data_IF_719237071465
#
_entry.id   IF_719237071465
#
_cell.length_a   1.000
_cell.length_b   1.000
_cell.length_c   1.000
_cell.angle_alpha   90.00
_cell.angle_beta   90.00
_cell.angle_gamma   90.00
#
_symmetry.space_group_name_H-M   'P 1'
#
loop_
_entity.id
_entity.type
_entity.pdbx_description
1 polymer ?
#
# COMPACT_ATOMS: atom_id res chain seq x y z
N UNK A 1 -78.04 -38.45 0.56
CA UNK A 1 -77.06 -38.56 -0.72
C UNK A 1 -76.46 -37.19 -0.63
N UNK A 2 -75.22 -37.27 0.13
CA UNK A 2 -74.52 -35.62 -0.23
C UNK A 2 -73.21 -35.51 -1.25
N UNK A 3 -73.32 -34.98 -2.06
CA UNK A 3 -72.05 -35.03 -3.27
C UNK A 3 -70.84 -33.93 -2.78
N UNK A 4 -70.23 -34.39 -2.65
CA UNK A 4 -68.84 -33.33 -2.13
C UNK A 4 -68.50 -32.44 -3.51
N UNK A 5 -68.59 -31.32 -3.66
CA UNK A 5 -67.60 -30.46 -4.55
C UNK A 5 -66.28 -30.44 -4.43
N UNK A 6 -65.39 -30.78 -5.78
CA UNK A 6 -64.31 -30.63 -5.48
C UNK A 6 -64.09 -29.16 -5.64
N UNK A 7 -63.11 -28.96 -4.86
CA UNK A 7 -62.16 -27.75 -4.90
C UNK A 7 -61.04 -27.49 -5.71
N UNK A 8 -61.05 -27.18 -6.91
CA UNK A 8 -59.69 -27.06 -8.06
C UNK A 8 -59.08 -26.01 -7.09
N UNK A 9 -57.75 -26.42 -6.51
CA UNK A 9 -56.96 -25.31 -5.77
C UNK A 9 -55.74 -25.25 -7.08
N UNK A 10 -55.72 -23.38 -7.77
CA UNK A 10 -55.17 -23.10 -8.55
C UNK A 10 -53.57 -23.47 -8.07
N UNK A 11 -52.74 -24.20 -8.25
CA UNK A 11 -50.85 -23.76 -8.21
C UNK A 11 -50.83 -22.69 -9.08
N UNK A 12 -50.63 -21.83 -8.12
CA UNK A 12 -50.00 -20.57 -9.24
C UNK A 12 -48.29 -21.12 -8.90
N UNK A 13 -47.62 -20.59 -10.05
CA UNK A 13 -46.50 -20.87 -10.33
C UNK A 13 -45.83 -19.82 -10.06
N UNK A 14 -45.22 -19.26 -8.83
CA UNK A 14 -44.43 -18.47 -8.61
C UNK A 14 -42.83 -18.80 -9.11
N UNK A 15 -42.54 -18.18 -10.43
CA UNK A 15 -41.28 -18.03 -10.94
C UNK A 15 -40.43 -17.39 -9.87
N UNK A 16 -39.75 -17.85 -8.99
CA UNK A 16 -38.49 -17.12 -8.22
C UNK A 16 -37.44 -16.41 -9.76
N UNK A 17 -37.56 -14.78 -9.07
CA UNK A 17 -36.52 -14.39 -10.60
C UNK A 17 -35.46 -14.46 -9.30
N UNK A 18 -34.40 -15.28 -9.76
CA UNK A 18 -32.98 -15.33 -9.02
C UNK A 18 -32.23 -13.60 -9.50
N UNK A 19 -32.25 -12.91 -9.10
CA UNK A 19 -31.68 -11.70 -9.67
C UNK A 19 -30.52 -12.53 -9.20
N UNK A 20 -29.80 -12.85 -9.93
CA UNK A 20 -27.99 -13.07 -9.48
C UNK A 20 -27.41 -11.44 -9.77
N UNK A 21 -27.26 -11.10 -8.38
CA UNK A 21 -26.05 -10.20 -8.24
C UNK A 21 -24.86 -10.28 -9.19
N UNK A 22 -24.51 -10.87 -10.18
CA UNK A 22 -23.19 -10.52 -10.19
C UNK A 22 -22.24 -9.39 -9.68
N UNK A 23 -21.99 -9.96 -8.49
CA UNK A 23 -20.98 -9.19 -7.55
C UNK A 23 -19.46 -9.74 -8.37
N UNK A 24 -19.17 -8.75 -8.96
CA UNK A 24 -17.47 -8.74 -9.31
C UNK A 24 -16.93 -8.93 -8.05
N UNK A 25 -16.85 -10.11 -7.98
CA UNK A 25 -15.30 -10.45 -7.35
C UNK A 25 -14.47 -9.76 -7.52
N UNK A 26 -13.65 -8.73 -6.82
CA UNK A 26 -12.92 -8.33 -7.23
C UNK A 26 -11.10 -9.44 -7.55
N UNK A 27 -10.95 -9.60 -8.67
CA UNK A 27 -9.82 -10.62 -8.61
C UNK A 27 -9.04 -10.40 -7.30
N UNK A 28 -8.70 -11.73 -7.37
CA UNK A 28 -7.76 -11.83 -6.44
C UNK A 28 -6.32 -11.72 -6.56
N UNK A 29 -6.18 -10.32 -6.08
CA UNK A 29 -4.08 -10.09 -6.55
C UNK A 29 -3.23 -11.36 -6.09
N UNK A 30 -2.48 -11.59 -6.71
CA UNK A 30 -1.41 -12.61 -6.17
C UNK A 30 -0.54 -11.41 -5.40
N UNK A 31 -0.30 -11.46 -4.28
CA UNK A 31 0.39 -10.96 -3.10
C UNK A 31 2.46 -11.34 -3.23
N UNK A 32 2.27 -12.89 -3.12
CA UNK A 32 3.56 -13.30 -3.11
C UNK A 32 4.75 -12.63 -3.06
N UNK A 33 5.10 -12.84 -4.60
CA UNK A 33 6.25 -12.02 -4.57
C UNK A 33 6.38 -10.63 -3.94
N UNK A 34 5.40 -9.67 -4.22
CA UNK A 34 5.32 -8.30 -3.27
C UNK A 34 5.88 -8.81 -1.67
N UNK A 35 5.01 -10.12 -0.94
CA UNK A 35 5.62 -10.02 0.07
C UNK A 35 6.97 -10.55 0.68
N UNK A 36 7.60 -11.18 -0.46
CA UNK A 36 9.40 -11.87 -0.88
C UNK A 36 9.77 -10.85 -0.69
N UNK A 37 9.43 -9.84 -1.39
CA UNK A 37 10.45 -8.57 -2.38
C UNK A 37 10.09 -7.59 -0.90
N UNK A 38 9.51 -7.34 -0.11
CA UNK A 38 8.84 -6.57 0.80
C UNK A 38 10.15 -7.13 2.06
N UNK A 39 10.04 -7.96 2.22
CA UNK A 39 10.96 -8.70 3.59
C UNK A 39 12.48 -9.21 3.53
N UNK A 40 12.65 -8.97 2.13
CA UNK A 40 13.74 -8.60 1.53
C UNK A 40 14.97 -7.36 1.75
N UNK A 41 13.91 -6.55 1.19
CA UNK A 41 14.05 -4.82 1.53
C UNK A 41 15.04 -4.62 2.68
N UNK A 42 16.15 -4.16 2.35
CA UNK A 42 16.78 -3.83 3.40
C UNK A 42 16.27 -2.38 4.34
N UNK A 43 15.48 -1.48 3.88
CA UNK A 43 14.68 -0.21 4.05
C UNK A 43 13.74 -0.70 5.13
N UNK A 44 13.35 -2.05 5.18
CA UNK A 44 12.15 -2.62 5.95
C UNK A 44 12.74 -3.62 7.09
N UNK A 45 13.39 -3.72 6.54
CA UNK A 45 13.93 -5.17 7.86
C UNK A 45 15.19 -4.54 8.55
N UNK A 46 15.77 -3.28 8.50
CA UNK A 46 16.90 -2.30 9.20
C UNK A 46 15.78 -1.03 9.57
N UNK A 47 14.58 -0.78 9.49
CA UNK A 47 13.87 -0.24 10.11
C UNK A 47 13.80 -0.56 11.39
N UNK A 48 14.00 0.97 12.46
CA UNK A 48 14.27 0.65 13.81
C UNK A 48 12.84 0.70 14.56
N UNK A 49 11.96 0.53 13.51
CA UNK A 49 10.59 0.26 14.42
C UNK A 49 10.53 -0.88 14.59
N UNK A 50 11.09 -1.38 14.47
CA UNK A 50 10.98 -3.24 14.79
C UNK A 50 11.64 -3.49 15.66
N UNK A 51 12.66 -2.55 15.97
CA UNK A 51 13.89 -3.48 16.67
C UNK A 51 13.32 -3.42 18.72
N UNK A 52 12.17 -3.29 18.53
CA UNK A 52 11.92 -3.60 20.41
C UNK A 52 11.23 -5.60 19.88
N UNK A 53 11.36 -5.75 18.64
CA UNK A 53 10.80 -7.22 18.34
C UNK A 53 9.15 -7.67 18.81
N UNK A 54 8.27 -6.70 19.10
CA UNK A 54 7.13 -7.08 19.11
C UNK A 54 6.23 -7.25 17.26
N UNK A 55 6.62 -6.15 16.64
CA UNK A 55 6.23 -6.58 15.59
C UNK A 55 7.45 -7.07 14.30
N UNK A 56 7.45 -8.02 13.28
CA UNK A 56 8.49 -8.85 12.30
C UNK A 56 8.10 -7.53 11.28
N UNK A 57 9.06 -7.32 10.73
CA UNK A 57 9.11 -6.79 9.23
C UNK A 57 8.03 -7.82 7.94
N UNK A 58 7.85 -9.08 8.39
CA UNK A 58 7.33 -10.04 8.13
C UNK A 58 5.69 -9.61 7.78
N UNK A 59 5.21 -9.45 9.15
CA UNK A 59 4.30 -8.97 9.75
C UNK A 59 3.47 -8.08 8.84
N UNK A 60 4.37 -6.62 9.15
CA UNK A 60 4.22 -5.59 8.27
C UNK A 60 4.04 -5.40 6.79
N UNK A 61 4.62 -6.70 5.94
CA UNK A 61 4.61 -7.02 4.44
C UNK A 61 3.61 -7.61 4.62
N UNK A 62 3.02 -8.51 5.60
CA UNK A 62 1.76 -9.40 5.50
C UNK A 62 0.57 -8.40 5.43
N UNK A 63 0.64 -7.24 6.44
CA UNK A 63 -0.24 -6.39 6.65
C UNK A 63 -0.90 -5.55 5.16
N UNK A 64 0.70 -4.99 4.89
CA UNK A 64 0.45 -4.43 3.95
C UNK A 64 -0.32 -4.85 2.31
N UNK A 65 0.20 -6.03 1.91
CA UNK A 65 0.02 -7.13 1.32
C UNK A 65 -1.87 -7.44 1.01
N UNK A 66 -2.41 -7.68 2.44
CA UNK A 66 -4.02 -7.53 2.65
C UNK A 66 -4.90 -6.65 2.45
N UNK A 67 -4.18 -5.54 2.60
CA UNK A 67 -4.79 -4.09 2.00
C UNK A 67 -5.07 -4.04 1.06
N UNK A 68 -4.23 -4.51 -0.33
CA UNK A 68 -4.17 -4.58 -1.58
C UNK A 68 -5.38 -4.43 -2.43
N UNK A 69 -6.65 -5.38 -1.98
CA UNK A 69 -7.56 -5.71 -2.32
C UNK A 69 -8.70 -4.99 -2.18
N UNK A 70 -8.42 -4.45 -0.47
CA UNK A 70 -9.18 -2.88 -0.78
C UNK A 70 -9.46 -1.43 -0.92
N UNK A 71 -8.12 -1.53 -1.24
CA UNK A 71 -7.32 -0.42 -2.12
C UNK A 71 -7.92 -0.77 -3.49
N UNK A 72 -8.18 -1.68 -3.98
CA UNK A 72 -8.39 -2.34 -5.36
C UNK A 72 -7.26 -2.10 -6.06
N UNK A 73 -6.14 -2.27 -5.45
CA UNK A 73 -4.92 -2.66 -6.56
C UNK A 73 -5.11 -3.80 -7.79
N UNK A 74 -4.45 -3.75 -8.79
CA UNK A 74 -4.16 -4.35 -9.91
C UNK A 74 -3.17 -5.28 -9.44
N UNK A 75 -2.77 -6.54 -10.55
CA UNK A 75 -1.87 -6.85 -9.97
C UNK A 75 -0.78 -6.50 -11.18
N UNK A 76 -0.52 -5.19 -12.10
CA UNK A 76 0.23 -4.85 -12.34
C UNK A 76 0.80 -3.69 -11.21
N UNK A 77 -0.55 -3.36 -10.64
CA UNK A 77 0.29 -2.28 -9.65
C UNK A 77 1.08 -3.44 -8.19
N UNK A 78 0.27 -4.30 -7.62
CA UNK A 78 1.24 -5.32 -7.28
C UNK A 78 2.82 -5.64 -7.83
N UNK A 79 2.30 -5.37 -8.66
CA UNK A 79 4.08 -6.43 -9.51
C UNK A 79 4.84 -5.21 -8.62
N UNK A 80 4.55 -4.11 -9.45
CA UNK A 80 5.27 -3.12 -9.89
C UNK A 80 5.93 -2.08 -7.90
N UNK A 81 4.79 -2.55 -7.35
CA UNK A 81 5.10 -2.32 -5.84
C UNK A 81 6.85 -3.27 -5.66
N UNK A 82 6.29 -4.44 -6.07
CA UNK A 82 7.07 -5.21 -5.78
C UNK A 82 8.29 -5.36 -6.33
N UNK A 83 8.63 -4.64 -8.16
CA UNK A 83 9.82 -4.38 -8.18
C UNK A 83 10.34 -3.18 -7.50
N UNK A 84 9.89 -2.26 -6.61
CA UNK A 84 9.98 -1.04 -6.55
C UNK A 84 11.27 -1.44 -4.70
N UNK A 85 10.81 -2.32 -4.15
CA UNK A 85 11.34 -2.86 -3.04
C UNK A 85 12.12 -3.89 -3.51
N UNK A 86 12.22 -4.72 -4.70
CA UNK A 86 13.82 -5.28 -5.32
C UNK A 86 14.70 -4.13 -5.67
N UNK A 87 14.48 -2.83 -5.97
CA UNK A 87 15.34 -1.68 -6.59
C UNK A 87 15.53 -2.31 -8.26
N UNK A 88 14.66 -2.74 -8.80
CA UNK A 88 14.35 -3.55 -10.10
C UNK A 88 13.60 -2.17 -11.15
N UNK A 89 13.26 -1.07 -11.06
CA UNK A 89 12.52 -0.42 -11.69
C UNK A 89 13.52 0.26 -12.37
N UNK A 90 13.36 -0.07 -13.99
CA UNK A 90 13.91 0.79 -14.63
C UNK A 90 12.87 1.97 -15.17
N UNK A 91 14.27 3.01 -16.07
CA UNK A 91 13.28 4.52 -16.88
C UNK A 91 11.88 4.23 -17.53
N UNK A 92 11.75 2.53 -18.29
CA UNK A 92 11.11 2.20 -19.25
C UNK A 92 9.62 2.04 -18.56
N UNK A 93 10.14 1.30 -16.81
CA UNK A 93 8.90 1.01 -16.02
C UNK A 93 7.98 2.84 -15.43
N UNK A 94 8.95 3.56 -15.81
CA UNK A 94 8.05 4.91 -14.99
C UNK A 94 7.99 5.34 -16.54
N UNK A 95 8.13 5.30 -17.68
CA UNK A 95 7.41 5.73 -18.59
C UNK A 95 6.46 5.32 -18.97
N UNK A 96 6.46 3.53 -18.92
CA UNK A 96 5.46 3.07 -19.59
C UNK A 96 4.22 2.69 -18.06
N UNK A 97 4.13 3.11 -16.96
CA UNK A 97 3.32 3.34 -15.84
C UNK A 97 2.85 4.62 -15.82
N UNK A 98 1.83 4.81 -15.81
CA UNK A 98 1.23 6.73 -16.00
C UNK A 98 0.61 6.83 -14.61
N UNK A 99 0.33 6.07 -13.98
CA UNK A 99 -0.40 6.17 -12.88
C UNK A 99 0.80 5.40 -11.93
N UNK A 100 2.22 5.81 -11.72
CA UNK A 100 2.99 5.31 -10.79
C UNK A 100 2.89 6.45 -9.75
N UNK A 101 2.96 7.61 -9.68
CA UNK A 101 2.50 8.74 -8.41
C UNK A 101 1.28 8.31 -8.04
N UNK A 102 0.35 8.18 -8.41
CA UNK A 102 -1.12 7.89 -7.66
C UNK A 102 -0.86 6.15 -7.10
N UNK A 103 0.60 5.59 -7.68
CA UNK A 103 0.30 4.40 -6.92
C UNK A 103 1.24 4.22 -5.54
N UNK A 104 2.09 5.33 -5.90
CA UNK A 104 3.14 5.31 -4.51
C UNK A 104 2.00 5.95 -3.54
N UNK A 105 1.63 7.09 -3.48
CA UNK A 105 0.74 7.65 -2.36
C UNK A 105 -0.18 6.79 -1.63
N UNK A 106 -0.87 5.85 -2.90
CA UNK A 106 -1.98 4.59 -2.46
C UNK A 106 -1.12 3.69 -1.68
N UNK A 107 -0.42 3.58 -2.06
CA UNK A 107 1.21 2.59 -1.29
C UNK A 107 1.47 2.59 0.15
N UNK A 108 1.49 4.46 0.29
CA UNK A 108 1.89 5.25 1.34
C UNK A 108 1.15 5.28 2.25
N UNK A 109 -0.14 5.85 1.91
CA UNK A 109 -1.66 5.42 3.00
C UNK A 109 -1.56 3.89 3.56
N UNK A 110 -1.47 2.73 2.43
CA UNK A 110 -1.56 1.54 3.12
C UNK A 110 -0.30 1.27 3.91
N UNK A 111 1.11 1.88 3.96
CA UNK A 111 2.01 1.40 5.16
C UNK A 111 1.92 2.23 6.17
N UNK A 112 1.30 3.62 6.01
CA UNK A 112 1.39 3.98 7.12
C UNK A 112 -0.08 3.73 8.11
N UNK A 113 -1.18 2.86 7.71
CA UNK A 113 -2.27 2.22 7.93
C UNK A 113 -2.09 1.06 8.74
N UNK A 114 -1.09 0.76 8.15
CA UNK A 114 -0.37 -0.68 8.69
C UNK A 114 0.40 -0.78 10.07
N UNK A 115 1.45 0.46 9.95
CA UNK A 115 1.86 0.90 11.01
C UNK A 115 1.15 1.38 11.88
N UNK A 116 -0.06 2.05 12.16
CA UNK A 116 -0.65 2.46 13.02
C UNK A 116 -1.63 1.27 13.63
N UNK A 117 -1.81 0.35 12.83
CA UNK A 117 -2.39 -1.04 13.05
C UNK A 117 -1.53 -1.63 13.88
N UNK A 118 -0.29 -2.25 13.41
CA UNK A 118 0.50 -2.82 14.38
C UNK A 118 1.57 -2.07 15.76
N UNK A 119 1.11 -0.58 15.78
CA UNK A 119 1.31 0.25 16.91
C UNK A 119 3.16 0.40 16.59
N UNK A 120 3.18 0.82 15.54
CA UNK A 120 5.00 1.28 14.64
C UNK A 120 4.77 2.60 14.63
N UNK A 121 5.87 3.29 14.73
CA UNK A 121 5.85 4.59 14.36
C UNK A 121 5.41 5.26 12.75
N UNK A 122 4.68 5.88 13.04
CA UNK A 122 4.20 6.60 11.78
C UNK A 122 5.36 7.50 11.27
N UNK A 123 5.28 8.01 9.78
CA UNK A 123 5.93 8.98 9.75
C UNK A 123 7.45 9.29 9.71
N UNK A 124 8.53 8.87 9.51
CA UNK A 124 9.86 9.16 9.48
C UNK A 124 9.87 10.33 8.21
N UNK A 125 9.17 10.77 8.19
CA UNK A 125 9.00 11.91 7.19
C UNK A 125 8.81 13.79 8.00
N UNK A 126 8.92 13.19 9.38
CA UNK A 126 9.70 14.78 10.12
C UNK A 126 10.92 14.17 10.44
N UNK A 127 11.70 14.48 9.34
CA UNK A 127 13.15 15.04 9.44
C UNK A 127 12.68 16.56 9.53
N UNK A 128 12.98 16.68 11.00
CA UNK A 128 12.71 18.05 11.44
C UNK A 128 13.68 19.00 10.31
N UNK A 129 13.25 19.73 9.74
CA UNK A 129 14.04 20.77 8.95
C UNK A 129 14.81 21.25 10.28
N UNK A 130 15.82 20.48 10.62
CA UNK A 130 16.80 21.41 11.40
C UNK A 130 17.04 22.82 10.74
N UNK A 131 16.36 24.13 10.98
CA UNK A 131 16.61 24.95 10.84
C UNK A 131 18.34 25.21 10.68
N UNK A 132 19.26 25.28 9.86
CA UNK A 132 20.30 25.37 9.61
C UNK A 132 20.44 27.09 9.96
N UNK A 133 20.68 27.75 11.19
CA UNK A 133 20.74 28.95 11.41
C UNK A 133 22.28 28.93 10.43
N UNK A 134 21.57 30.02 9.66
CA UNK A 134 23.00 30.47 8.71
C UNK A 134 23.34 31.91 9.86
N UNK A 135 24.12 31.65 11.20
CA UNK A 135 24.32 32.63 11.31
C UNK A 135 26.04 32.18 11.80
N UNK A 136 26.79 32.21 11.03
CA UNK A 136 27.97 33.01 11.19
C UNK A 136 28.72 32.61 10.36
N UNK A 137 28.88 32.89 8.48
CA UNK A 137 29.73 33.30 8.11
C UNK A 137 30.29 34.77 8.12
N UNK A 138 30.73 34.64 8.92
CA UNK A 138 32.34 35.74 9.52
C UNK A 138 33.11 35.92 8.29
N UNK A 139 33.36 36.87 6.94
CA UNK A 139 34.09 36.66 6.33
C UNK A 139 35.39 37.07 7.34
N UNK A 140 36.43 36.28 7.18
CA UNK A 140 38.00 36.96 7.58
C UNK A 140 38.44 37.55 6.46
N UNK A 141 38.03 39.29 6.82
CA UNK A 141 39.26 39.87 5.70
C UNK A 141 40.69 39.82 6.11
N UNK A 142 40.85 38.61 5.26
CA UNK A 142 42.52 38.78 5.01
C UNK A 142 43.28 40.54 3.95
N UNK A 143 43.26 40.92 5.36
CA UNK A 143 44.48 42.26 4.98
C UNK A 143 45.66 41.39 4.21
N UNK A 144 45.90 41.48 3.19
CA UNK A 144 47.51 41.11 2.53
C UNK A 144 47.74 42.72 1.91
N UNK A 145 48.66 43.25 2.83
CA UNK A 145 49.67 44.31 2.68
C UNK A 145 50.23 43.99 1.76
N UNK A 146 50.69 44.51 0.66
CA UNK A 146 51.96 44.46 -0.42
C UNK A 146 53.43 44.43 0.31
N UNK A 147 54.14 44.15 -0.72
CA UNK A 147 55.83 43.82 0.41
C UNK A 147 56.22 45.60 -0.59
N UNK A 148 57.02 46.31 -0.21
CA UNK A 148 58.12 47.37 -0.37
C UNK A 148 59.07 46.53 -1.28
#
# INVERSE_FOLDING_TARGET
>A
MYKPKLMRVALGSFAAICLSAAGTEAAEVNTADFIAACNADVSVTEDPGFDDGKVTPKAYCECVAGEFAKAKLSQADVDMLAKMHKEEITDEDVESFPTLEDLMNANEDIEDGCREKLGLPVGFTDLEEEEIDEEEMVPEDEDVSPPE
#
